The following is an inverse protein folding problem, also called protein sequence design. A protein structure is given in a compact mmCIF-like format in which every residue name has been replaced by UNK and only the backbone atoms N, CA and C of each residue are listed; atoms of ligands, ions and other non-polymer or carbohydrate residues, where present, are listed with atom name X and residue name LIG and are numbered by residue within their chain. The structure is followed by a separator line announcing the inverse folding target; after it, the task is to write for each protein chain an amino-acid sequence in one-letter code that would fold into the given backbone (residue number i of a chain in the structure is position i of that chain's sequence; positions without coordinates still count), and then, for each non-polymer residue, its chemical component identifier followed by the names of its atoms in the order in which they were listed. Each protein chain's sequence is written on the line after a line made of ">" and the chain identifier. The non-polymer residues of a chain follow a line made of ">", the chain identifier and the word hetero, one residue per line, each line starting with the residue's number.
data_IF_656964582709
#
_entry.id   IF_656964582709
#
_cell.length_a   1.000
_cell.length_b   1.000
_cell.length_c   1.000
_cell.angle_alpha   90.00
_cell.angle_beta   90.00
_cell.angle_gamma   90.00
#
_symmetry.space_group_name_H-M   'P 1'
#
loop_
_entity.id
_entity.type
_entity.pdbx_description
1 polymer ?
#
# COMPACT_ATOMS: atom_id res chain seq x y z
N UNK A 1 -28.54 -15.85 -5.68
CA UNK A 1 -28.16 -15.57 -4.98
C UNK A 1 -27.50 -14.02 -4.62
N UNK A 2 -27.90 -12.92 -4.37
CA UNK A 2 -27.56 -11.74 -4.16
C UNK A 2 -26.39 -11.28 -4.20
N UNK A 3 -25.47 -10.72 -5.49
CA UNK A 3 -24.26 -10.31 -5.24
C UNK A 3 -24.70 -8.50 -4.47
N UNK A 4 -24.60 -8.66 -3.34
CA UNK A 4 -24.43 -7.06 -3.07
C UNK A 4 -22.89 -6.82 -3.05
N UNK A 5 -22.52 -5.73 -3.54
CA UNK A 5 -21.28 -4.79 -3.61
C UNK A 5 -20.55 -4.65 -2.17
N UNK A 6 -21.84 -4.28 -1.50
CA UNK A 6 -21.20 -3.71 -0.05
C UNK A 6 -20.79 -4.81 0.78
N UNK A 7 -21.34 -6.24 0.85
CA UNK A 7 -21.08 -7.24 0.87
C UNK A 7 -19.05 -7.35 1.24
N UNK A 8 -18.96 -7.23 -0.35
CA UNK A 8 -17.91 -8.16 -1.07
C UNK A 8 -16.84 -6.39 -0.69
N UNK A 9 -16.94 -5.47 -0.81
CA UNK A 9 -16.36 -4.22 -0.25
C UNK A 9 -15.58 -4.42 1.47
N UNK A 10 -16.73 -4.55 2.32
CA UNK A 10 -16.46 -5.10 3.38
C UNK A 10 -16.24 -6.30 3.67
N UNK A 11 -15.93 -7.49 3.21
CA UNK A 11 -15.03 -8.21 3.25
C UNK A 11 -13.80 -8.25 2.72
N UNK A 12 -13.81 -7.64 1.66
CA UNK A 12 -12.48 -6.69 0.85
C UNK A 12 -11.75 -5.79 1.89
N UNK A 13 -12.37 -5.00 2.69
CA UNK A 13 -12.23 -4.33 3.77
C UNK A 13 -11.60 -4.73 4.74
N UNK A 14 -12.30 -5.71 5.18
CA UNK A 14 -11.49 -7.44 6.58
C UNK A 14 -10.33 -7.60 6.23
N UNK A 15 -10.51 -8.41 4.70
CA UNK A 15 -9.30 -8.98 4.65
C UNK A 15 -8.28 -8.07 4.32
N UNK A 16 -8.10 -6.93 3.94
CA UNK A 16 -6.50 -6.01 3.78
C UNK A 16 -6.48 -5.21 5.16
N UNK A 17 -7.48 -4.95 6.14
CA UNK A 17 -6.90 -4.70 7.51
C UNK A 17 -6.45 -5.71 7.98
N UNK A 18 -7.02 -7.12 8.35
CA UNK A 18 -6.62 -8.45 8.69
C UNK A 18 -4.83 -8.58 8.23
N UNK A 19 -4.93 -8.37 6.88
CA UNK A 19 -3.62 -8.41 6.35
C UNK A 19 -2.70 -7.54 6.80
N UNK A 20 -2.97 -6.58 7.50
CA UNK A 20 -2.49 -5.26 7.54
C UNK A 20 -2.05 -5.34 9.34
N UNK A 21 -2.84 -6.05 9.87
CA UNK A 21 -3.27 -5.65 11.47
C UNK A 21 -1.50 -6.94 12.29
N UNK A 22 -0.28 -6.28 11.92
CA UNK A 22 1.16 -6.67 12.49
C UNK A 22 0.53 -7.23 13.99
N UNK A 23 -0.19 -6.82 14.72
CA UNK A 23 -0.39 -7.17 16.50
C UNK A 23 -0.94 -8.36 16.55
N UNK A 24 -1.28 -9.00 15.06
CA UNK A 24 -1.60 -10.71 15.20
C UNK A 24 -0.56 -11.58 15.55
N UNK A 25 0.20 -11.09 14.45
CA UNK A 25 1.58 -11.30 13.80
C UNK A 25 2.69 -11.73 14.66
N UNK A 26 2.74 -10.37 15.64
CA UNK A 26 3.59 -10.37 16.95
C UNK A 26 2.98 -11.21 18.05
N UNK A 27 1.56 -11.58 18.20
CA UNK A 27 1.21 -12.17 19.45
C UNK A 27 1.39 -14.06 18.78
N UNK A 28 1.37 -14.68 17.72
CA UNK A 28 1.98 -15.74 17.11
C UNK A 28 3.26 -15.52 17.51
N UNK A 29 4.08 -14.75 16.47
CA UNK A 29 5.60 -15.12 17.35
C UNK A 29 6.26 -14.83 18.31
N UNK A 30 5.35 -14.46 19.67
CA UNK A 30 5.63 -14.49 20.95
C UNK A 30 5.15 -15.80 21.15
N UNK A 31 3.60 -16.19 20.67
CA UNK A 31 3.25 -17.65 21.19
C UNK A 31 4.07 -18.55 20.79
N UNK A 32 4.84 -18.78 19.17
CA UNK A 32 6.39 -19.91 18.76
C UNK A 32 7.53 -19.34 19.80
N UNK A 33 7.91 -18.63 19.84
CA UNK A 33 8.95 -18.35 21.08
C UNK A 33 9.09 -19.39 22.02
N UNK A 34 7.62 -18.56 22.96
CA UNK A 34 7.67 -19.55 24.17
C UNK A 34 7.62 -20.80 24.23
N UNK A 35 6.67 -21.38 22.65
CA UNK A 35 6.83 -23.30 22.65
C UNK A 35 7.81 -23.87 22.41
N UNK A 36 8.78 -23.12 21.61
CA UNK A 36 10.14 -23.17 21.06
C UNK A 36 11.12 -22.64 22.03
N UNK A 37 11.11 -22.21 23.21
CA UNK A 37 11.94 -21.91 24.08
C UNK A 37 13.05 -22.64 24.46
N UNK A 38 12.89 -24.24 24.55
CA UNK A 38 13.94 -25.38 24.19
C UNK A 38 15.12 -25.37 23.25
N UNK A 39 14.52 -24.47 21.97
CA UNK A 39 15.55 -24.77 20.45
C UNK A 39 16.06 -23.51 20.85
N UNK A 40 17.83 -23.78 21.06
CA UNK A 40 18.13 -22.73 21.49
C UNK A 40 18.94 -21.97 19.69
N UNK A 41 18.79 -22.48 18.97
CA UNK A 41 18.41 -22.48 17.63
C UNK A 41 17.20 -21.10 17.02
N UNK A 42 15.86 -21.59 17.71
CA UNK A 42 14.91 -20.66 17.13
C UNK A 42 14.76 -19.33 18.13
N UNK A 43 14.83 -18.32 16.42
CA UNK A 43 14.95 -16.87 17.25
C UNK A 43 13.48 -16.67 16.98
N UNK A 44 12.68 -15.39 17.84
CA UNK A 44 11.77 -14.56 16.92
C UNK A 44 12.19 -13.18 17.64
N UNK A 45 11.95 -12.22 16.78
CA UNK A 45 12.48 -11.34 17.27
C UNK A 45 10.98 -10.32 17.04
N UNK A 46 11.20 -9.82 18.97
CA UNK A 46 9.42 -9.01 19.06
C UNK A 46 10.36 -7.62 19.41
N UNK A 47 10.10 -6.39 18.21
CA UNK A 47 10.05 -5.24 19.16
C UNK A 47 9.00 -4.57 18.37
N UNK A 48 7.77 -4.58 19.15
CA UNK A 48 6.43 -4.29 18.86
C UNK A 48 5.61 -2.93 18.54
N UNK A 49 6.53 -1.70 18.87
CA UNK A 49 6.05 -0.45 18.46
C UNK A 49 6.46 1.27 17.72
N UNK A 50 8.09 1.17 18.15
CA UNK A 50 8.94 2.52 17.32
C UNK A 50 9.53 1.64 16.21
N UNK A 51 9.84 -0.02 15.94
CA UNK A 51 10.30 -0.58 14.85
C UNK A 51 8.73 -0.28 13.64
N UNK A 52 7.87 -0.63 14.38
CA UNK A 52 6.24 -0.80 13.32
C UNK A 52 6.23 0.49 12.26
N UNK A 53 6.06 1.54 13.13
CA UNK A 53 6.46 3.00 12.45
C UNK A 53 7.67 3.30 11.33
N UNK A 54 8.93 2.56 11.55
CA UNK A 54 9.59 2.79 10.64
C UNK A 54 9.53 1.62 9.54
N UNK A 55 9.01 0.54 10.01
CA UNK A 55 9.01 -0.63 8.50
C UNK A 55 7.90 -0.20 7.99
N UNK A 56 6.53 -0.07 8.58
CA UNK A 56 5.46 0.68 7.36
C UNK A 56 6.31 1.57 6.41
N UNK A 57 6.64 2.51 7.28
CA UNK A 57 7.78 3.53 6.19
C UNK A 57 8.10 3.12 4.92
N UNK A 58 9.29 2.04 5.31
CA UNK A 58 10.45 1.63 4.47
C UNK A 58 9.72 0.65 3.43
N UNK A 59 8.57 -0.43 3.80
CA UNK A 59 7.81 -0.64 3.38
C UNK A 59 6.92 -0.25 2.11
N UNK A 60 6.16 0.62 2.43
CA UNK A 60 5.48 1.96 1.63
C UNK A 60 6.92 2.35 0.41
N UNK A 61 7.94 2.98 1.03
CA UNK A 61 8.99 3.35 0.16
C UNK A 61 9.89 2.18 -1.17
N UNK A 62 9.74 1.24 -0.33
CA UNK A 62 10.02 0.16 -0.86
C UNK A 62 9.10 -0.19 -2.09
N UNK A 63 7.90 -0.71 -1.98
CA UNK A 63 6.59 -0.66 -2.70
C UNK A 63 6.78 0.29 -4.12
N UNK A 64 6.58 1.34 -3.70
CA UNK A 64 6.46 2.76 -4.37
C UNK A 64 7.61 2.41 -5.25
N UNK A 65 8.81 2.50 -4.69
CA UNK A 65 10.02 2.34 -5.90
C UNK A 65 9.90 1.07 -6.85
N UNK A 66 9.17 -0.20 -6.02
CA UNK A 66 8.95 -1.02 -7.15
C UNK A 66 8.01 -0.63 -7.73
N UNK A 67 7.60 -0.43 -7.80
CA UNK A 67 6.07 -0.07 -8.62
C UNK A 67 6.51 0.81 -9.52
N UNK A 68 7.25 1.83 -9.56
CA UNK A 68 7.52 3.52 -10.10
C UNK A 68 8.80 3.71 -10.94
N UNK A 69 9.43 2.81 -10.04
CA UNK A 69 11.32 2.63 -10.88
C UNK A 69 11.56 1.54 -11.37
N UNK A 70 11.66 0.18 -10.88
CA UNK A 70 11.98 -1.09 -11.06
C UNK A 70 11.10 -1.70 -12.16
N UNK A 71 9.37 -1.74 -11.49
CA UNK A 71 8.80 -2.41 -12.72
C UNK A 71 8.74 -3.94 -12.26
N UNK A 72 9.05 -3.95 -11.00
CA UNK A 72 9.44 -5.57 -10.21
C UNK A 72 9.01 -5.40 -9.02
N UNK A 73 7.68 -6.07 -8.80
CA UNK A 73 6.70 -5.77 -7.52
C UNK A 73 6.80 -7.21 -6.72
N UNK A 74 7.38 -7.16 -5.52
CA UNK A 74 6.62 -7.73 -4.57
C UNK A 74 5.41 -7.97 -4.61
N UNK A 75 4.20 -9.39 -5.20
CA UNK A 75 3.04 -9.02 -5.03
C UNK A 75 2.47 -9.60 -4.02
N UNK A 76 3.14 -9.94 -2.78
CA UNK A 76 2.61 -10.32 -1.66
C UNK A 76 3.45 -9.87 -0.35
N UNK A 77 3.71 -8.59 -0.35
CA UNK A 77 4.40 -8.26 0.78
C UNK A 77 3.75 -8.88 2.41
N UNK A 78 3.77 -9.08 2.67
CA UNK A 78 3.19 -10.16 3.99
C UNK A 78 3.88 -9.82 5.24
N UNK A 79 3.30 -9.40 6.43
CA UNK A 79 4.84 -9.26 7.82
C UNK A 79 5.37 -10.19 7.98
N UNK A 80 4.63 -11.20 7.32
CA UNK A 80 5.57 -12.59 7.85
C UNK A 80 6.81 -12.80 6.90
N UNK A 81 6.83 -12.22 5.87
CA UNK A 81 7.57 -12.58 4.62
C UNK A 81 8.82 -11.12 4.95
N UNK A 82 8.36 -9.94 5.84
CA UNK A 82 9.61 -9.14 6.28
C UNK A 82 10.09 -9.08 7.69
N UNK A 83 11.64 -9.25 7.40
CA UNK A 83 12.13 -9.16 8.21
C UNK A 83 13.38 -7.67 8.61
N UNK A 84 12.78 -6.99 9.54
CA UNK A 84 13.79 -5.53 9.86
C UNK A 84 14.89 -6.13 10.85
N UNK A 85 16.48 -5.33 10.29
CA UNK A 85 17.05 -5.99 10.75
C UNK A 85 17.52 -5.30 12.05
N UNK A 86 18.23 -5.07 12.44
CA UNK A 86 19.10 -4.36 13.55
C UNK A 86 19.68 -2.94 13.26
N UNK A 87 20.58 -3.43 12.18
CA UNK A 87 20.99 -2.32 11.29
C UNK A 87 20.03 -1.43 10.33
N UNK A 88 18.52 -1.63 10.84
CA UNK A 88 17.26 -0.85 10.17
C UNK A 88 16.96 -0.94 8.80
N UNK A 89 17.27 -2.14 8.43
CA UNK A 89 17.08 -3.02 6.60
C UNK A 89 15.73 -3.71 7.10
N UNK A 90 15.08 -3.53 5.80
CA UNK A 90 13.98 -4.22 5.11
C UNK A 90 14.69 -5.24 4.66
N UNK A 91 14.46 -6.89 4.79
CA UNK A 91 14.94 -7.67 4.02
C UNK A 91 13.85 -8.77 4.24
N UNK A 92 13.24 -9.08 2.39
CA UNK A 92 12.22 -9.95 2.10
C UNK A 92 12.93 -11.31 2.21
N UNK A 93 11.77 -12.41 2.56
CA UNK A 93 12.21 -13.64 3.25
C UNK A 93 11.82 -14.47 2.08
N UNK A 94 10.70 -14.21 1.34
CA UNK A 94 10.22 -14.83 0.26
C UNK A 94 9.93 -14.23 -0.93
N UNK A 95 10.27 -14.70 -2.21
CA UNK A 95 10.35 -13.89 -3.39
C UNK A 95 9.08 -15.04 -4.33
N UNK A 96 8.50 -16.05 -4.31
CA UNK A 96 7.61 -16.81 -5.20
C UNK A 96 6.43 -16.25 -5.78
N UNK A 97 6.57 -14.72 -5.37
CA UNK A 97 5.46 -14.17 -5.94
C UNK A 97 5.96 -12.84 -6.46
N UNK A 98 6.04 -12.78 -7.63
CA UNK A 98 6.75 -11.43 -8.25
C UNK A 98 5.60 -10.72 -9.71
N UNK A 99 5.65 -9.67 -9.86
CA UNK A 99 4.64 -9.02 -10.62
C UNK A 99 5.67 -8.08 -11.09
N UNK A 100 5.62 -8.00 -12.94
CA UNK A 100 5.77 -7.52 -13.78
C UNK A 100 5.27 -6.04 -14.13
N UNK A 101 5.68 -4.95 -14.14
CA UNK A 101 4.72 -4.31 -14.59
C UNK A 101 5.12 -3.26 -15.95
N UNK A 102 4.49 -3.18 -16.98
CA UNK A 102 4.60 -2.81 -18.28
C UNK A 102 5.21 -0.97 -18.02
N UNK A 103 6.29 -0.98 -18.94
CA UNK A 103 6.69 0.68 -18.96
C UNK A 103 5.82 1.14 -19.55
N UNK A 104 5.36 1.64 -20.20
CA UNK A 104 3.85 2.38 -19.91
C UNK A 104 3.27 2.31 -19.29
N UNK A 105 2.78 2.19 -18.27
CA UNK A 105 1.82 1.72 -17.19
C UNK A 105 2.35 2.74 -15.93
N UNK A 106 4.11 2.20 -15.76
CA UNK A 106 5.03 2.76 -15.19
C UNK A 106 4.89 4.48 -15.13
N UNK A 107 4.76 5.29 -16.48
CA UNK A 107 4.98 6.00 -16.65
C UNK A 107 3.43 6.76 -16.34
N UNK A 108 2.54 6.22 -16.91
CA UNK A 108 0.94 6.54 -16.72
C UNK A 108 0.44 6.64 -15.44
N UNK A 109 1.34 6.25 -14.28
CA UNK A 109 1.32 5.63 -12.83
C UNK A 109 1.91 6.82 -12.14
N UNK A 110 2.90 7.42 -12.62
CA UNK A 110 4.24 8.29 -12.68
C UNK A 110 3.36 9.63 -12.58
N UNK A 111 2.75 9.84 -13.85
CA UNK A 111 1.66 11.33 -14.50
C UNK A 111 0.88 11.52 -13.61
N UNK A 112 0.25 10.03 -13.09
CA UNK A 112 -1.44 10.08 -12.37
C UNK A 112 -0.94 10.72 -11.14
N UNK A 113 0.37 10.40 -10.60
CA UNK A 113 0.86 10.88 -8.98
C UNK A 113 1.02 12.02 -9.10
N UNK A 114 1.99 12.71 -9.89
CA UNK A 114 2.11 14.21 -10.28
C UNK A 114 0.94 15.02 -10.68
N UNK A 115 -0.10 14.54 -11.87
CA UNK A 115 -1.00 15.15 -11.78
C UNK A 115 -2.40 15.37 -10.66
N UNK A 116 -2.50 14.32 -9.87
CA UNK A 116 -2.76 13.96 -8.15
C UNK A 116 -2.15 15.08 -7.53
N UNK A 117 -0.94 15.52 -7.03
CA UNK A 117 -0.39 16.05 -6.28
C UNK A 117 -0.42 17.52 -6.73
N UNK A 118 -0.36 18.07 -7.86
CA UNK A 118 -0.35 19.03 -8.27
C UNK A 118 -1.64 19.89 -8.37
N UNK A 119 -2.94 18.72 -8.49
CA UNK A 119 -4.45 19.16 -8.65
C UNK A 119 -4.81 19.34 -9.86
N UNK A 120 -4.45 18.76 -10.60
CA UNK A 120 -4.10 18.75 -12.31
C UNK A 120 -5.36 18.00 -12.82
N UNK A 121 -6.86 17.94 -12.04
CA UNK A 121 -7.74 16.79 -12.22
C UNK A 121 -8.08 16.93 -13.77
N UNK A 122 -8.09 17.37 -14.64
CA UNK A 122 -8.43 17.03 -16.07
C UNK A 122 -7.12 16.21 -16.55
N UNK A 123 -6.16 15.84 -16.44
CA UNK A 123 -4.35 15.32 -16.41
C UNK A 123 -4.78 14.06 -15.67
N UNK A 124 -5.35 14.04 -14.90
CA UNK A 124 -5.75 12.98 -13.79
C UNK A 124 -6.43 11.91 -14.11
N UNK A 125 -7.71 12.34 -14.52
CA UNK A 125 -8.59 11.72 -15.00
C UNK A 125 -8.38 10.85 -16.76
N UNK A 126 -7.20 11.55 -17.69
CA UNK A 126 -7.01 11.10 -18.40
C UNK A 126 -6.33 9.95 -18.24
N UNK A 127 -5.03 10.24 -17.03
CA UNK A 127 -3.98 9.08 -16.90
C UNK A 127 -4.74 7.84 -16.34
N UNK A 128 -5.74 8.15 -15.80
CA UNK A 128 -6.99 6.98 -15.31
C UNK A 128 -7.32 6.02 -16.35
N UNK A 129 -7.89 6.82 -17.62
CA UNK A 129 -8.30 6.34 -18.87
C UNK A 129 -7.14 5.31 -19.55
N UNK A 130 -5.88 5.72 -19.40
CA UNK A 130 -4.80 5.65 -20.19
C UNK A 130 -4.49 3.88 -19.38
N UNK A 131 -4.69 4.06 -18.03
CA UNK A 131 -4.02 2.94 -17.11
C UNK A 131 -5.45 1.77 -17.30
N UNK A 132 -6.73 2.24 -18.39
CA UNK A 132 -7.51 1.19 -18.45
C UNK A 132 -8.57 0.64 -16.61
N UNK A 133 -8.30 1.87 -15.52
CA UNK A 133 -9.07 2.15 -14.79
C UNK A 133 -10.43 2.31 -15.03
N UNK A 134 -11.08 2.85 -16.19
CA UNK A 134 -12.22 3.31 -16.34
C UNK A 134 -12.80 2.68 -17.12
N UNK A 135 -13.89 2.28 -16.83
CA UNK A 135 -14.75 1.84 -18.27
C UNK A 135 -15.37 2.23 -19.12
N UNK A 136 -15.32 1.84 -20.03
CA UNK A 136 -15.22 2.63 -21.49
C UNK A 136 -16.88 3.74 -21.47
N UNK A 137 -18.02 3.56 -20.19
CA UNK A 137 -19.32 3.76 -20.06
C UNK A 137 -19.10 4.92 -18.98
N UNK A 138 -18.21 5.34 -18.24
CA UNK A 138 -17.68 6.21 -17.51
C UNK A 138 -17.81 7.79 -17.74
N UNK A 139 -18.38 8.67 -17.15
CA UNK A 139 -18.86 9.84 -17.58
C UNK A 139 -17.78 10.85 -17.12
N UNK A 140 -16.95 11.24 -17.43
CA UNK A 140 -15.55 11.83 -17.65
C UNK A 140 -15.53 13.26 -17.03
N UNK A 141 -16.61 13.74 -17.31
CA UNK A 141 -17.08 14.98 -16.95
C UNK A 141 -16.99 15.10 -15.37
N UNK A 142 -18.31 13.81 -14.91
CA UNK A 142 -19.07 13.64 -13.97
C UNK A 142 -17.65 13.19 -13.23
N UNK A 143 -16.63 12.40 -13.38
CA UNK A 143 -15.59 11.95 -12.93
C UNK A 143 -14.64 12.73 -12.26
N UNK A 144 -14.14 13.84 -12.88
CA UNK A 144 -13.28 15.23 -12.93
C UNK A 144 -13.95 15.86 -11.87
N UNK A 145 -15.39 16.07 -11.81
CA UNK A 145 -15.77 17.01 -11.39
C UNK A 145 -16.28 16.55 -9.32
N UNK A 146 -16.18 14.91 -9.47
CA UNK A 146 -15.75 14.33 -8.36
C UNK A 146 -14.77 14.17 -7.98
N UNK A 147 -13.33 14.07 -8.78
CA UNK A 147 -11.67 14.24 -8.20
C UNK A 147 -12.14 15.79 -7.88
N UNK A 148 -12.65 16.94 -8.54
CA UNK A 148 -12.14 18.14 -7.79
C UNK A 148 -12.98 18.34 -6.30
N UNK A 149 -13.96 17.99 -6.48
CA UNK A 149 -14.68 18.03 -4.47
C UNK A 149 -14.02 17.67 -3.50
N UNK A 150 -13.32 15.80 -4.08
CA UNK A 150 -13.18 15.00 -2.65
C UNK A 150 -12.04 15.09 -2.64
N UNK A 151 -10.61 15.34 -3.21
CA UNK A 151 -9.23 15.99 -3.23
C UNK A 151 -8.79 17.30 -3.28
N UNK A 152 -10.02 18.43 -4.21
CA UNK A 152 -9.47 19.91 -4.23
C UNK A 152 -9.77 20.36 -2.88
N UNK A 153 -11.01 20.14 -2.21
CA UNK A 153 -11.27 20.33 -0.66
C UNK A 153 -10.07 20.49 0.38
N UNK A 154 -9.45 19.44 0.64
CA UNK A 154 -8.02 18.67 1.43
C UNK A 154 -7.27 20.35 1.47
N UNK A 155 -7.06 20.80 0.43
CA UNK A 155 -6.18 22.21 0.48
C UNK A 155 -6.23 23.24 1.45
N UNK A 156 -7.47 23.54 2.25
CA UNK A 156 -8.32 24.41 3.07
C UNK A 156 -8.19 23.92 4.40
N UNK A 157 -8.13 23.26 5.22
CA UNK A 157 -7.96 22.85 6.61
C UNK A 157 -6.47 22.53 7.06
N UNK A 158 -5.58 23.67 7.33
CA UNK A 158 -4.49 22.87 8.41
C UNK A 158 -3.14 23.62 8.27
N UNK A 159 -3.08 24.09 7.29
CA UNK A 159 -1.47 25.79 7.67
C UNK A 159 -1.15 27.07 7.45
N UNK A 160 -2.40 27.58 7.79
CA UNK A 160 -1.61 28.99 7.95
C UNK A 160 -2.34 29.80 9.50
N UNK A 161 -1.59 29.89 10.25
CA UNK A 161 -1.30 30.76 11.35
C UNK A 161 -0.09 30.22 12.08
N UNK A 162 1.24 31.19 11.40
CA UNK A 162 2.30 31.69 12.74
C UNK A 162 2.81 32.75 11.49
N UNK A 163 2.04 33.87 12.16
CA UNK A 163 2.50 35.30 11.27
C UNK A 163 1.99 36.05 12.64
#
# INVERSE_FOLDING_TARGET
>A
MSSDISIRADELGRGLFDELDYTLGAANAIALKTAHAKLSYVKSQCEAKVVLGNLVKKEVESSLVQLLETGVMHADPHPENLLFTKDGNLTYLDFGLICHMEKSLQVAMLAAISHLVNGDWVYLANDLDDMNVLKPTTNRYALRLALERVCGDSSDTGLLTVG
#
